data_IF_660633657428
#
_entry.id   IF_660633657428
#
_cell.length_a   1.000
_cell.length_b   1.000
_cell.length_c   1.000
_cell.angle_alpha   90.00
_cell.angle_beta   90.00
_cell.angle_gamma   90.00
#
_symmetry.space_group_name_H-M   'P 1'
#
loop_
_entity.id
_entity.type
_entity.pdbx_description
1 polymer ?
#
# COMPACT_ATOMS: atom_id res chain seq x y z
N UNK A 1 48.72 35.09 -26.01
CA UNK A 1 48.89 36.38 -25.55
C UNK A 1 47.52 37.19 -26.51
N UNK A 2 46.63 38.03 -25.37
CA UNK A 2 46.13 39.09 -25.73
C UNK A 2 44.82 38.57 -26.25
N UNK A 3 43.68 39.30 -25.37
CA UNK A 3 42.79 40.43 -24.74
C UNK A 3 42.18 41.12 -25.33
N UNK A 4 40.80 41.61 -24.38
CA UNK A 4 40.19 42.57 -24.18
C UNK A 4 38.34 41.54 -24.57
N UNK A 5 37.71 41.82 -23.52
CA UNK A 5 37.13 43.20 -22.59
C UNK A 5 36.17 44.02 -22.94
N UNK A 6 35.22 44.16 -23.35
CA UNK A 6 34.63 45.15 -23.17
C UNK A 6 32.98 44.99 -22.64
N UNK A 7 33.01 45.13 -20.94
CA UNK A 7 32.16 46.44 -20.30
C UNK A 7 30.56 46.73 -20.32
N UNK A 8 30.27 46.45 -19.00
CA UNK A 8 28.59 46.64 -18.47
C UNK A 8 28.20 48.11 -19.13
N UNK A 9 27.19 48.26 -18.85
CA UNK A 9 26.21 48.80 -17.54
C UNK A 9 24.85 47.79 -16.97
N UNK A 10 24.62 47.66 -16.00
CA UNK A 10 24.18 48.33 -14.46
C UNK A 10 22.60 48.42 -14.85
N UNK A 11 21.54 48.15 -14.41
CA UNK A 11 20.11 48.86 -14.24
C UNK A 11 19.39 47.33 -13.19
N UNK A 12 19.67 47.82 -11.97
CA UNK A 12 18.72 47.50 -10.96
C UNK A 12 17.86 48.01 -10.58
N UNK A 13 16.39 46.96 -10.24
CA UNK A 13 15.40 47.52 -9.70
C UNK A 13 14.75 46.89 -9.44
N UNK A 14 13.87 46.79 -8.12
CA UNK A 14 13.81 46.24 -6.89
C UNK A 14 12.06 46.22 -7.01
N UNK A 15 11.34 45.56 -7.03
CA UNK A 15 10.01 45.55 -6.41
C UNK A 15 9.42 44.22 -5.94
N UNK A 16 9.51 44.75 -4.34
CA UNK A 16 8.31 44.50 -3.86
C UNK A 16 7.25 43.63 -4.06
N UNK A 17 7.08 42.86 -2.71
CA UNK A 17 6.01 41.89 -2.48
C UNK A 17 5.11 42.93 -2.03
N UNK A 18 3.53 43.00 -2.37
CA UNK A 18 2.24 43.95 -1.82
C UNK A 18 1.23 42.83 -1.65
N UNK A 19 0.75 42.56 -0.90
CA UNK A 19 -0.03 42.06 -0.02
C UNK A 19 -1.77 42.81 0.23
N UNK A 20 -2.43 42.04 -0.64
CA UNK A 20 -4.04 42.46 -0.80
C UNK A 20 -4.86 42.00 0.35
N UNK A 21 -5.36 42.66 1.45
CA UNK A 21 -6.38 42.90 1.98
C UNK A 21 -7.59 43.20 1.05
N UNK A 22 -8.84 43.11 1.64
CA UNK A 22 -9.71 43.73 0.87
C UNK A 22 -10.78 43.26 2.63
N UNK A 23 -11.33 44.90 3.19
CA UNK A 23 -12.10 44.89 3.85
C UNK A 23 -13.07 45.95 3.41
N UNK A 24 -14.24 46.24 4.43
CA UNK A 24 -15.52 47.41 4.48
C UNK A 24 -16.48 47.07 3.72
N UNK A 25 -17.57 46.90 4.06
CA UNK A 25 -18.59 47.95 5.06
C UNK A 25 -19.70 47.18 5.36
N UNK A 26 -20.61 47.29 6.74
CA UNK A 26 -21.98 46.99 7.25
C UNK A 26 -22.10 47.11 8.56
N UNK A 27 -22.11 48.03 9.32
CA UNK A 27 -22.49 48.29 10.66
C UNK A 27 -24.05 48.66 10.38
N UNK A 28 -24.85 48.32 11.97
CA UNK A 28 -24.79 48.66 13.27
C UNK A 28 -26.26 48.12 14.13
N UNK A 29 -26.85 48.19 15.12
CA UNK A 29 -26.41 48.88 16.44
C UNK A 29 -26.44 47.94 17.65
N UNK A 30 -26.19 48.39 18.54
CA UNK A 30 -26.20 47.95 20.14
C UNK A 30 -27.11 47.82 20.79
N UNK A 31 -27.54 46.47 21.53
CA UNK A 31 -28.55 46.18 22.95
C UNK A 31 -28.07 45.20 23.68
N UNK A 32 -28.33 45.38 25.09
CA UNK A 32 -27.43 45.49 26.30
C UNK A 32 -28.05 43.57 26.66
N UNK A 33 -27.19 43.25 26.99
CA UNK A 33 -27.38 42.67 27.94
C UNK A 33 -28.34 41.42 29.36
N UNK A 34 -28.20 40.18 29.09
CA UNK A 34 -28.80 39.21 30.77
C UNK A 34 -27.95 38.19 30.29
N UNK A 35 -27.80 37.21 31.50
CA UNK A 35 -27.44 36.49 31.77
C UNK A 35 -28.37 35.15 31.41
N UNK A 36 -27.64 34.21 31.00
CA UNK A 36 -27.95 32.49 31.71
C UNK A 36 -27.18 31.40 31.70
N UNK A 37 -26.80 31.07 32.52
CA UNK A 37 -26.07 29.79 32.96
C UNK A 37 -26.71 28.82 32.14
N UNK A 38 -26.36 27.75 31.46
CA UNK A 38 -27.09 26.90 31.35
C UNK A 38 -25.60 25.29 31.36
N UNK A 39 -25.00 24.69 31.63
CA UNK A 39 -24.50 23.79 31.81
C UNK A 39 -24.77 23.17 30.47
N UNK A 40 -24.27 22.91 29.35
CA UNK A 40 -25.02 21.26 28.04
C UNK A 40 -23.86 20.55 28.65
N UNK A 41 -24.28 19.41 29.25
CA UNK A 41 -23.93 18.38 30.12
C UNK A 41 -24.26 17.22 28.34
N UNK A 42 -23.49 17.15 27.44
CA UNK A 42 -23.95 16.40 26.12
C UNK A 42 -23.46 15.27 26.87
N UNK A 43 -24.68 14.09 27.30
CA UNK A 43 -25.05 13.19 27.49
C UNK A 43 -24.77 12.29 26.08
N UNK A 44 -23.70 11.24 26.05
CA UNK A 44 -23.62 10.19 24.29
C UNK A 44 -24.90 9.35 24.30
N UNK A 45 -25.57 9.59 24.11
CA UNK A 45 -26.60 9.00 23.43
C UNK A 45 -26.02 7.86 22.41
N UNK A 46 -25.93 6.40 23.42
CA UNK A 46 -25.37 5.28 22.81
C UNK A 46 -26.66 4.77 21.42
N UNK A 47 -27.06 5.16 20.40
CA UNK A 47 -27.18 4.88 19.43
C UNK A 47 -26.48 3.82 18.42
N UNK A 48 -26.61 2.56 18.39
CA UNK A 48 -25.77 1.39 18.07
C UNK A 48 -25.94 1.58 16.04
N UNK A 49 -24.98 2.07 15.99
CA UNK A 49 -24.99 2.00 14.52
C UNK A 49 -23.20 1.08 14.16
N UNK A 50 -23.01 0.25 14.06
CA UNK A 50 -21.64 -0.82 13.83
C UNK A 50 -20.73 0.11 13.14
N UNK A 51 -20.62 1.86 12.95
CA UNK A 51 -19.83 2.81 12.44
C UNK A 51 -18.54 2.38 12.96
N UNK A 52 -17.44 2.16 11.96
CA UNK A 52 -16.21 2.38 12.55
C UNK A 52 -15.58 3.34 12.36
N UNK A 53 -15.05 4.04 13.68
CA UNK A 53 -14.26 4.90 14.40
C UNK A 53 -13.19 5.50 13.22
N UNK A 54 -12.57 6.70 13.67
CA UNK A 54 -11.46 7.45 12.91
C UNK A 54 -10.56 6.84 13.89
N UNK A 55 -10.33 7.20 15.16
CA UNK A 55 -9.75 6.18 15.90
C UNK A 55 -9.13 4.54 15.17
N UNK A 56 -10.04 4.00 14.60
CA UNK A 56 -10.43 2.06 14.52
C UNK A 56 -9.35 2.50 12.76
N UNK A 57 -9.33 3.44 11.68
CA UNK A 57 -8.77 3.87 11.02
C UNK A 57 -7.50 4.07 11.25
N UNK A 58 -7.37 5.07 12.33
CA UNK A 58 -5.79 5.60 12.94
C UNK A 58 -4.89 4.22 13.49
N UNK A 59 -5.03 3.09 13.92
CA UNK A 59 -4.80 2.26 14.39
C UNK A 59 -4.19 1.33 12.94
N UNK A 60 -5.73 0.85 12.07
CA UNK A 60 -5.36 0.48 10.94
C UNK A 60 -4.22 0.95 9.87
N UNK A 61 -4.38 2.15 9.75
CA UNK A 61 -3.33 2.50 9.32
C UNK A 61 -1.67 2.72 10.04
N UNK A 62 -1.99 2.96 11.40
CA UNK A 62 -0.45 2.90 11.55
C UNK A 62 0.07 1.35 12.11
N UNK A 63 -0.79 0.56 11.89
CA UNK A 63 -1.00 -0.87 11.56
C UNK A 63 0.10 -1.51 10.90
N UNK A 64 -1.05 -1.18 9.80
CA UNK A 64 -0.27 -1.15 8.14
C UNK A 64 1.17 -0.41 7.71
N UNK A 65 1.75 0.74 8.07
CA UNK A 65 2.63 1.25 8.32
C UNK A 65 3.72 0.58 8.56
N UNK A 66 3.44 0.23 10.32
CA UNK A 66 4.53 -0.82 10.78
C UNK A 66 5.31 -2.06 10.05
N UNK A 67 3.85 -2.43 8.80
CA UNK A 67 3.71 -4.04 8.55
C UNK A 67 4.64 -3.63 7.28
N UNK A 68 4.56 -2.91 6.86
CA UNK A 68 5.04 -2.42 5.39
C UNK A 68 6.49 -1.79 5.74
N UNK A 69 6.92 -1.16 6.91
CA UNK A 69 8.34 -0.50 7.17
C UNK A 69 9.04 -1.42 7.53
N UNK A 70 8.23 -2.90 8.08
CA UNK A 70 9.03 -4.35 9.09
C UNK A 70 9.39 -5.06 7.39
N UNK A 71 8.35 -4.59 6.47
CA UNK A 71 8.73 -5.73 5.10
C UNK A 71 9.89 -5.82 4.44
N UNK A 72 10.70 -4.54 4.74
CA UNK A 72 11.89 -3.54 4.07
C UNK A 72 11.86 -3.78 2.20
N UNK A 73 10.66 -3.97 1.65
CA UNK A 73 9.90 -3.46 0.71
C UNK A 73 9.29 -2.10 0.42
N UNK A 74 8.76 -1.50 1.29
CA UNK A 74 8.34 -0.07 1.35
C UNK A 74 9.38 0.82 1.36
N UNK A 75 9.43 1.79 -0.05
CA UNK A 75 10.49 2.87 -0.54
C UNK A 75 9.82 4.42 0.37
N UNK A 76 8.85 4.24 1.09
CA UNK A 76 7.98 5.45 1.42
C UNK A 76 7.79 6.95 0.27
N UNK A 77 8.37 8.13 0.75
CA UNK A 77 8.21 8.97 -0.31
C UNK A 77 9.12 9.19 -1.63
N UNK A 78 8.84 7.54 -2.14
CA UNK A 78 9.33 8.44 -3.35
C UNK A 78 8.16 7.91 -4.54
N UNK A 79 8.73 8.95 -5.55
CA UNK A 79 8.00 9.02 -6.71
C UNK A 79 7.84 7.71 -8.05
N UNK A 80 7.14 7.56 -9.02
CA UNK A 80 6.84 7.13 -10.03
C UNK A 80 8.56 7.22 -11.05
N UNK A 81 9.14 8.30 -10.77
CA UNK A 81 10.29 8.39 -11.81
C UNK A 81 10.90 7.89 -11.34
N UNK A 82 11.31 7.98 -9.90
CA UNK A 82 12.34 7.14 -8.80
C UNK A 82 11.97 5.50 -9.11
N UNK A 83 11.01 5.37 -8.98
CA UNK A 83 10.41 3.68 -8.89
C UNK A 83 10.70 3.09 -10.42
N UNK A 84 10.57 3.73 -11.50
CA UNK A 84 10.88 3.10 -12.29
C UNK A 84 12.45 3.19 -12.90
N UNK A 85 13.30 3.81 -12.35
CA UNK A 85 14.73 4.04 -12.76
C UNK A 85 15.26 2.68 -11.66
N UNK A 86 14.79 2.69 -10.62
CA UNK A 86 15.11 1.49 -9.36
C UNK A 86 14.48 -0.01 -10.15
N UNK A 87 13.15 0.24 -11.12
CA UNK A 87 13.04 -1.34 -11.45
C UNK A 87 13.70 -1.75 -13.25
N UNK A 88 14.18 -0.27 -13.58
CA UNK A 88 14.55 -0.53 -14.98
C UNK A 88 15.59 -1.63 -15.00
N UNK A 89 16.34 -2.38 -14.40
CA UNK A 89 17.16 -3.32 -14.81
C UNK A 89 16.96 -4.79 -13.93
N UNK A 90 15.88 -4.63 -13.33
CA UNK A 90 15.17 -5.35 -12.35
C UNK A 90 14.56 -6.56 -12.98
N UNK A 91 14.17 -7.76 -12.69
CA UNK A 91 13.60 -8.88 -13.55
C UNK A 91 11.92 -8.58 -13.65
N UNK A 92 11.29 -9.17 -14.65
CA UNK A 92 9.76 -9.41 -14.24
C UNK A 92 9.51 -9.71 -13.80
N UNK A 93 8.50 -8.84 -12.72
CA UNK A 93 7.69 -9.02 -11.55
C UNK A 93 8.23 -8.63 -10.12
N UNK A 94 9.20 -7.90 -10.58
CA UNK A 94 9.97 -7.36 -9.43
C UNK A 94 9.18 -6.37 -8.93
N UNK A 95 8.71 -5.57 -7.79
CA UNK A 95 8.03 -4.76 -7.46
C UNK A 95 8.20 -4.16 -6.78
N UNK A 96 7.85 -2.43 -6.04
CA UNK A 96 8.00 -2.17 -4.34
C UNK A 96 6.66 -1.37 -4.75
N UNK A 97 6.81 -1.18 -2.96
CA UNK A 97 5.62 -0.46 -2.55
C UNK A 97 6.34 0.90 -2.12
N UNK A 98 5.74 2.10 -2.68
CA UNK A 98 5.90 3.71 -2.14
C UNK A 98 4.53 4.33 -1.91
N UNK A 99 4.66 5.68 -1.69
CA UNK A 99 3.41 6.59 -1.33
C UNK A 99 2.77 7.09 -2.70
N UNK A 100 1.80 7.23 -2.61
CA UNK A 100 0.80 7.53 -3.43
C UNK A 100 1.19 9.13 -4.06
N UNK A 101 1.76 9.44 -5.26
CA UNK A 101 1.71 11.06 -5.62
C UNK A 101 0.54 11.23 -5.70
N UNK A 102 -0.38 10.61 -5.60
CA UNK A 102 -2.19 11.13 -6.12
C UNK A 102 -2.37 11.15 -4.53
N UNK A 103 -3.16 12.59 -3.81
CA UNK A 103 -3.50 12.87 -2.78
C UNK A 103 -4.91 11.97 -2.26
N UNK A 104 -5.05 11.43 -3.51
CA UNK A 104 -6.57 10.79 -2.95
C UNK A 104 -6.20 9.12 -2.37
N UNK A 105 -4.84 8.69 -2.30
CA UNK A 105 -4.55 7.16 -1.93
C UNK A 105 -3.34 7.55 -1.45
N UNK A 106 -3.36 6.36 -0.42
CA UNK A 106 -2.08 6.71 0.22
C UNK A 106 -0.81 5.89 -0.16
N UNK A 107 -0.72 4.75 -1.09
CA UNK A 107 0.27 3.70 -1.66
C UNK A 107 0.00 3.57 -2.88
N UNK A 108 1.07 3.35 -4.03
CA UNK A 108 1.02 2.80 -5.05
C UNK A 108 2.16 1.15 -4.54
N UNK A 109 1.97 0.47 -5.64
CA UNK A 109 2.24 -0.78 -6.11
C UNK A 109 2.86 -0.35 -7.40
N UNK A 110 4.16 -0.22 -7.66
CA UNK A 110 4.97 0.17 -8.46
C UNK A 110 6.16 -1.70 -9.32
N UNK A 111 5.22 -2.11 -10.39
CA UNK A 111 5.81 -3.53 -10.83
C UNK A 111 6.89 -3.25 -12.38
N UNK A 112 7.66 -3.76 -11.82
CA UNK A 112 9.33 -4.23 -13.67
C UNK A 112 7.68 -4.73 -14.49
N UNK A 113 7.56 -4.88 -15.29
CA UNK A 113 6.44 -5.82 -16.84
C UNK A 113 7.73 -6.15 -17.87
N UNK A 114 7.21 -6.93 -18.86
CA UNK A 114 8.46 -6.93 -19.83
C UNK A 114 8.18 -5.47 -20.89
N UNK A 115 7.10 -4.90 -20.98
CA UNK A 115 7.47 -3.39 -21.77
C UNK A 115 7.93 -1.86 -20.59
N UNK A 116 8.00 -2.30 -19.62
CA UNK A 116 8.65 -1.39 -18.72
C UNK A 116 8.01 -1.18 -17.18
N UNK A 117 8.32 -0.17 -16.48
CA UNK A 117 7.45 -0.47 -15.00
C UNK A 117 5.98 0.37 -15.13
N UNK A 118 5.05 0.08 -14.44
CA UNK A 118 3.74 0.46 -14.56
C UNK A 118 3.63 0.70 -12.77
N UNK A 119 2.67 1.21 -12.63
CA UNK A 119 2.24 1.41 -11.28
C UNK A 119 0.57 1.25 -11.47
N UNK A 120 -0.13 0.58 -10.27
CA UNK A 120 -1.04 0.86 -9.68
C UNK A 120 -1.52 1.23 -8.29
N UNK A 121 -2.48 1.94 -7.69
CA UNK A 121 -2.74 2.52 -6.90
C UNK A 121 -3.85 1.62 -5.61
N UNK A 122 -3.23 1.82 -4.85
CA UNK A 122 -3.91 0.49 -3.50
C UNK A 122 -5.03 2.07 -2.62
N UNK A 123 -6.35 1.53 -3.03
CA UNK A 123 -7.20 1.97 -2.15
C UNK A 123 -7.52 1.70 -0.88
N UNK A 124 -7.85 2.47 0.30
CA UNK A 124 -8.29 2.63 1.32
C UNK A 124 -10.04 2.96 2.17
N UNK A 125 -10.80 2.15 2.08
CA UNK A 125 -12.05 2.61 2.08
C UNK A 125 -12.90 1.34 3.29
N UNK A 126 -13.51 2.02 4.05
CA UNK A 126 -14.01 0.94 5.38
C UNK A 126 -13.39 0.23 5.69
N UNK A 127 -11.85 0.60 6.55
CA UNK A 127 -10.76 0.49 6.18
C UNK A 127 -10.33 -1.27 5.97
N UNK A 128 -10.16 -1.29 4.57
CA UNK A 128 -9.86 -2.61 4.06
C UNK A 128 -9.00 -1.77 2.50
N UNK A 129 -8.05 -2.09 2.26
CA UNK A 129 -6.98 -1.84 1.39
C UNK A 129 -7.40 -3.39 0.53
N UNK A 130 -7.55 -2.05 -1.25
CA UNK A 130 -7.91 -3.07 -2.36
C UNK A 130 -7.01 -2.12 -3.23
N UNK A 131 -6.62 -3.05 -4.41
CA UNK A 131 -6.30 -2.43 -5.88
C UNK A 131 -6.39 -1.70 -6.31
N UNK A 132 -7.14 -0.15 -6.84
CA UNK A 132 -7.30 0.41 -7.49
C UNK A 132 -7.80 -0.73 -9.07
N UNK A 133 -8.73 -0.54 -9.94
CA UNK A 133 -9.11 -1.35 -10.45
C UNK A 133 -10.65 -0.59 -11.21
N UNK A 134 -10.77 -0.98 -12.35
CA UNK A 134 -12.08 -0.21 -13.30
C UNK A 134 -13.23 -1.09 -12.38
N UNK A 135 -14.09 0.09 -12.89
CA UNK A 135 -15.42 -0.35 -11.90
C UNK A 135 -16.00 -1.55 -12.00
N UNK A 136 -15.87 -2.42 -13.08
CA UNK A 136 -16.45 -3.74 -13.01
C UNK A 136 -15.75 -4.73 -12.42
N UNK A 137 -14.35 -5.09 -12.24
CA UNK A 137 -13.67 -5.15 -11.37
C UNK A 137 -13.84 -5.31 -10.14
N UNK A 138 -13.83 -3.97 -9.84
CA UNK A 138 -13.99 -3.08 -8.20
C UNK A 138 -14.39 -4.04 -7.27
N UNK A 139 -15.44 -4.10 -7.63
CA UNK A 139 -17.20 -5.05 -6.74
C UNK A 139 -16.24 -6.66 -6.51
N UNK A 140 -15.45 -7.23 -7.49
CA UNK A 140 -14.99 -8.53 -7.39
C UNK A 140 -13.27 -8.53 -6.79
N UNK A 141 -12.64 -7.08 -6.51
CA UNK A 141 -11.42 -7.20 -5.87
C UNK A 141 -11.62 -7.52 -4.89
N UNK A 142 -10.86 -8.83 -4.46
CA UNK A 142 -10.63 -8.87 -2.58
C UNK A 142 -9.79 -7.49 -1.78
N UNK A 143 -10.43 -7.41 -0.55
CA UNK A 143 -10.34 -6.45 0.40
C UNK A 143 -9.61 -6.81 1.47
N UNK A 144 -8.11 -6.56 1.96
CA UNK A 144 -7.89 -6.88 3.18
C UNK A 144 -7.34 -6.04 4.17
N UNK A 145 -7.02 -6.17 5.51
CA UNK A 145 -6.88 -5.26 6.32
C UNK A 145 -5.57 -4.75 6.31
N UNK A 146 -4.51 -5.44 5.69
CA UNK A 146 -3.15 -4.97 5.48
C UNK A 146 -2.34 -5.22 4.04
N UNK A 147 -1.45 -3.98 4.09
CA UNK A 147 -1.17 -3.94 2.36
C UNK A 147 -0.17 -5.41 2.07
N UNK A 148 0.37 -5.94 3.21
CA UNK A 148 1.14 -6.84 2.87
C UNK A 148 0.13 -7.57 2.43
N UNK A 149 -0.68 -8.33 3.09
CA UNK A 149 -1.57 -9.24 2.90
C UNK A 149 -2.47 -9.45 1.69
N UNK A 150 -2.65 -8.58 1.55
CA UNK A 150 -3.35 -7.61 -0.49
C UNK A 150 -2.15 -8.00 -1.28
N UNK A 151 -1.14 -7.61 -1.33
CA UNK A 151 0.07 -8.34 -2.18
C UNK A 151 0.41 -9.54 -2.35
N UNK A 152 0.38 -10.10 -1.13
CA UNK A 152 0.76 -11.66 -0.61
C UNK A 152 -0.16 -12.61 -1.91
N UNK A 153 -1.46 -12.23 -1.38
CA UNK A 153 -3.04 -12.72 -2.17
C UNK A 153 -2.66 -13.19 -4.06
N UNK A 154 -2.11 -11.65 -4.39
CA UNK A 154 -1.35 -11.48 -5.64
C UNK A 154 0.13 -11.93 -6.10
N UNK A 155 0.62 -12.64 -5.02
CA UNK A 155 1.47 -12.97 -5.46
C UNK A 155 1.45 -15.23 -6.20
N UNK A 156 1.77 -15.05 -6.68
CA UNK A 156 2.34 -16.50 -7.37
C UNK A 156 2.30 -17.14 -5.44
N UNK A 157 1.89 -18.27 -5.58
CA UNK A 157 2.23 -19.20 -4.45
C UNK A 157 3.31 -20.03 -5.41
N UNK A 158 4.27 -20.37 -4.43
CA UNK A 158 5.65 -20.87 -5.36
C UNK A 158 5.15 -22.22 -5.67
N UNK A 159 4.57 -22.96 -5.96
CA UNK A 159 3.63 -24.41 -6.65
C UNK A 159 4.98 -25.07 -6.49
N UNK A 160 5.28 -25.55 -5.79
CA UNK A 160 5.46 -27.23 -5.48
C UNK A 160 6.58 -27.91 -6.79
N UNK A 161 7.69 -27.07 -7.24
CA UNK A 161 8.26 -27.17 -8.58
C UNK A 161 9.31 -28.15 -8.48
N UNK A 162 9.15 -28.71 -7.35
CA UNK A 162 9.64 -30.46 -6.76
C UNK A 162 8.75 -31.47 -6.81
N UNK A 163 7.64 -31.59 -7.21
CA UNK A 163 7.27 -32.79 -6.95
C UNK A 163 6.17 -33.05 -8.61
N UNK A 164 7.98 -33.46 -9.46
CA UNK A 164 7.61 -34.66 -10.36
C UNK A 164 7.15 -35.64 -9.73
N UNK A 165 6.60 -36.11 -10.20
CA UNK A 165 6.27 -37.90 -10.47
C UNK A 165 5.65 -38.81 -8.47
N UNK A 166 4.87 -39.59 -9.07
CA UNK A 166 3.41 -39.87 -7.86
C UNK A 166 2.33 -38.76 -7.36
N UNK A 167 1.06 -38.78 -8.30
CA UNK A 167 0.70 -40.31 -8.83
C UNK A 167 -0.34 -40.05 -10.42
N UNK A 168 -0.03 -40.85 -11.01
CA UNK A 168 -1.34 -41.25 -12.18
C UNK A 168 -2.13 -42.07 -11.45
N UNK A 169 -3.26 -41.98 -10.95
CA UNK A 169 -4.19 -42.95 -10.31
C UNK A 169 -5.29 -42.34 -9.46
N UNK A 170 -5.81 -41.60 -9.56
CA UNK A 170 -6.97 -40.64 -8.85
C UNK A 170 -7.66 -39.65 -9.40
N UNK A 171 -7.61 -39.62 -11.13
CA UNK A 171 -8.22 -38.84 -12.09
C UNK A 171 -9.36 -39.18 -12.84
N UNK A 172 -10.17 -40.15 -12.29
CA UNK A 172 -11.22 -40.94 -12.39
C UNK A 172 -12.33 -40.99 -11.81
N UNK A 173 -12.58 -40.21 -10.41
CA UNK A 173 -13.53 -40.75 -9.78
C UNK A 173 -14.09 -39.29 -9.01
N UNK A 174 -14.55 -38.29 -9.85
CA UNK A 174 -15.47 -37.32 -9.36
C UNK A 174 -16.00 -36.05 -9.90
N UNK A 175 -16.81 -36.95 -10.99
CA UNK A 175 -17.40 -36.31 -11.84
C UNK A 175 -18.88 -36.08 -10.57
N UNK A 176 -19.11 -34.97 -10.53
CA UNK A 176 -20.28 -35.01 -9.22
C UNK A 176 -19.70 -34.02 -8.04
N UNK A 177 -19.16 -33.16 -7.85
CA UNK A 177 -19.38 -32.57 -6.68
C UNK A 177 -18.67 -31.30 -7.40
N UNK A 178 -19.60 -30.17 -7.74
CA UNK A 178 -19.36 -28.79 -8.16
C UNK A 178 -18.47 -27.81 -6.91
N UNK A 179 -16.66 -27.92 -6.58
CA UNK A 179 -16.22 -27.08 -6.44
C UNK A 179 -15.31 -26.69 -7.55
N UNK A 180 -15.49 -25.70 -8.21
CA UNK A 180 -15.09 -24.67 -8.92
C UNK A 180 -14.73 -23.78 -8.26
N UNK A 181 -12.83 -24.33 -7.32
CA UNK A 181 -12.19 -22.93 -6.81
C UNK A 181 -11.80 -22.20 -8.00
N UNK A 182 -12.24 -21.34 -8.35
CA UNK A 182 -12.17 -20.09 -9.33
C UNK A 182 -10.66 -19.23 -8.62
N UNK A 183 -9.61 -20.00 -9.04
CA UNK A 183 -7.98 -19.32 -8.51
C UNK A 183 -8.44 -17.96 -9.18
N UNK A 184 -9.19 -16.92 -9.37
CA UNK A 184 -9.12 -16.05 -9.92
C UNK A 184 -7.68 -14.99 -9.29
N UNK A 185 -6.48 -15.38 -8.35
CA UNK A 185 -5.96 -14.59 -7.70
C UNK A 185 -4.18 -14.63 -8.93
N UNK A 186 -4.77 -15.20 -10.00
CA UNK A 186 -3.60 -14.89 -11.23
C UNK A 186 -4.39 -14.38 -12.60
N UNK A 187 -5.49 -13.65 -12.46
CA UNK A 187 -5.84 -13.23 -13.62
C UNK A 187 -6.61 -11.60 -12.83
N UNK A 188 -5.44 -11.13 -12.62
CA UNK A 188 -5.52 -9.65 -12.20
C UNK A 188 -4.63 -8.86 -13.51
N UNK A 189 -5.37 -8.76 -14.71
CA UNK A 189 -4.64 -8.14 -16.12
C UNK A 189 -4.89 -6.75 -15.60
N UNK A 190 -3.13 -5.73 -15.55
CA UNK A 190 -3.67 -4.40 -15.37
C UNK A 190 -3.63 -3.48 -16.76
N UNK A 191 -4.44 -2.45 -17.00
CA UNK A 191 -4.48 -1.47 -18.00
C UNK A 191 -3.34 -1.10 -18.22
N UNK A 192 -2.74 -0.93 -19.05
CA UNK A 192 -1.75 0.13 -19.33
C UNK A 192 -1.79 1.61 -19.74
N UNK A 193 -1.62 2.25 -20.05
CA UNK A 193 -2.06 3.93 -20.56
C UNK A 193 -1.83 3.76 -21.98
N UNK A 194 -1.32 2.54 -22.54
CA UNK A 194 -1.78 2.39 -24.47
C UNK A 194 -3.02 1.48 -24.39
N UNK A 195 -3.77 1.67 -23.17
CA UNK A 195 -5.31 0.63 -23.47
C UNK A 195 -4.96 -1.07 -23.83
N UNK A 196 -3.81 -1.49 -23.79
CA UNK A 196 -3.60 -3.11 -23.88
C UNK A 196 -3.84 -3.83 -22.74
N UNK A 197 -4.49 -5.08 -22.64
CA UNK A 197 -5.15 -5.74 -21.23
C UNK A 197 -4.25 -7.02 -21.70
N UNK A 198 -3.12 -7.04 -22.51
CA UNK A 198 -2.67 -8.46 -22.51
C UNK A 198 -1.55 -8.56 -21.83
N UNK A 199 -0.92 -8.05 -20.91
CA UNK A 199 0.18 -8.30 -19.95
C UNK A 199 -0.43 -8.60 -18.45
N UNK A 200 -0.83 -9.47 -17.92
CA UNK A 200 -0.84 -9.63 -16.19
C UNK A 200 0.79 -9.17 -15.53
N UNK A 201 0.33 -8.01 -15.19
CA UNK A 201 1.81 -7.95 -14.31
C UNK A 201 2.04 -8.84 -13.05
N UNK A 202 3.12 -9.67 -12.76
CA UNK A 202 2.99 -10.49 -11.96
C UNK A 202 3.52 -9.93 -11.10
N UNK A 203 3.80 -9.84 -9.91
CA UNK A 203 3.80 -9.73 -8.42
C UNK A 203 4.55 -10.72 -7.68
N UNK A 204 5.96 -10.86 -8.37
CA UNK A 204 6.91 -11.81 -8.17
C UNK A 204 7.84 -11.67 -7.06
N UNK A 205 8.39 -10.93 -6.84
CA UNK A 205 9.68 -10.57 -5.97
C UNK A 205 9.92 -8.81 -5.59
N UNK A 206 9.85 -9.05 -4.06
CA UNK A 206 10.11 -7.50 -3.81
C UNK A 206 11.46 -6.46 -3.94
N UNK A 207 11.25 -5.33 -4.28
CA UNK A 207 12.92 -4.86 -3.98
C UNK A 207 12.91 -4.49 -2.80
N UNK A 208 14.16 -4.59 -2.19
CA UNK A 208 13.93 -4.22 -0.66
C UNK A 208 14.67 -3.12 -1.18
N UNK A 209 13.77 -2.17 0.24
CA UNK A 209 14.98 -0.57 0.19
C UNK A 209 15.80 -0.39 0.76
N UNK A 210 16.39 -1.73 2.27
CA UNK A 210 17.11 -2.13 2.62
C UNK A 210 17.55 -3.31 3.16
N UNK A 211 18.80 -3.59 3.73
CA UNK A 211 19.14 -5.22 3.42
C UNK A 211 18.64 -5.79 4.93
N UNK A 212 17.37 -6.38 5.56
CA UNK A 212 16.92 -7.02 6.48
C UNK A 212 18.10 -7.45 7.10
N UNK A 213 17.63 -7.15 8.77
CA UNK A 213 18.77 -8.21 9.93
C UNK A 213 18.37 -9.27 9.84
N UNK A 214 19.51 -10.27 10.07
CA UNK A 214 19.51 -11.82 10.09
C UNK A 214 18.29 -12.32 10.84
N UNK A 215 17.78 -11.88 12.23
CA UNK A 215 16.42 -12.14 12.77
C UNK A 215 15.54 -12.15 11.76
N UNK A 216 15.21 -10.95 10.69
CA UNK A 216 14.19 -10.97 10.16
C UNK A 216 14.40 -12.11 8.53
N UNK A 217 14.89 -12.16 8.50
CA UNK A 217 15.42 -13.42 7.47
C UNK A 217 15.15 -14.65 8.07
N UNK A 218 15.40 -15.06 9.09
CA UNK A 218 15.23 -16.50 10.07
C UNK A 218 13.64 -16.25 10.71
N UNK A 219 12.85 -15.04 10.70
CA UNK A 219 11.72 -14.86 10.38
C UNK A 219 10.59 -15.09 9.65
N UNK A 220 11.13 -14.44 8.25
CA UNK A 220 10.40 -15.02 6.86
C UNK A 220 10.29 -16.27 6.49
N UNK A 221 12.04 -16.96 6.96
CA UNK A 221 12.24 -18.19 6.51
C UNK A 221 11.21 -19.19 7.06
N UNK A 222 11.36 -18.80 8.42
CA UNK A 222 10.34 -19.79 9.38
C UNK A 222 9.07 -19.43 8.83
N UNK A 223 8.33 -18.32 8.80
CA UNK A 223 6.67 -18.01 7.95
C UNK A 223 6.81 -19.24 7.02
N UNK A 224 7.41 -19.44 5.95
CA UNK A 224 7.56 -20.32 5.02
C UNK A 224 7.11 -21.56 5.23
N UNK A 225 7.41 -22.06 6.14
CA UNK A 225 7.40 -23.17 6.50
C UNK A 225 6.61 -24.28 7.79
N UNK A 226 6.26 -22.96 8.50
CA UNK A 226 5.19 -23.01 9.54
C UNK A 226 4.34 -22.24 9.41
N UNK A 227 3.18 -22.42 9.27
CA UNK A 227 1.82 -21.59 9.32
C UNK A 227 1.70 -20.94 10.72
N UNK A 228 0.63 -20.23 10.89
CA UNK A 228 0.86 -19.25 11.98
C UNK A 228 0.17 -19.95 13.11
N UNK A 229 -1.11 -21.03 13.07
CA UNK A 229 -1.22 -21.67 13.63
C UNK A 229 -0.34 -22.54 14.47
N UNK A 230 0.91 -23.19 13.83
CA UNK A 230 1.54 -23.91 14.46
C UNK A 230 2.75 -23.23 15.43
N UNK A 231 2.78 -22.02 15.05
CA UNK A 231 4.05 -21.00 15.31
C UNK A 231 4.00 -21.31 17.28
N UNK A 232 2.72 -21.38 17.59
CA UNK A 232 2.43 -21.08 18.86
C UNK A 232 3.05 -22.53 19.60
N UNK A 233 3.03 -23.44 18.85
CA UNK A 233 3.56 -24.77 19.69
C UNK A 233 5.05 -25.11 19.19
N UNK A 234 5.81 -24.08 18.49
CA UNK A 234 7.25 -24.37 18.70
C UNK A 234 7.98 -24.14 19.75
N UNK A 235 9.24 -24.86 20.13
CA UNK A 235 10.11 -24.85 21.25
C UNK A 235 10.81 -23.53 21.22
N UNK A 236 10.10 -22.66 21.01
CA UNK A 236 10.96 -21.31 21.06
C UNK A 236 10.82 -20.37 22.56
N UNK A 237 11.79 -19.67 22.71
CA UNK A 237 11.36 -18.67 24.42
C UNK A 237 9.82 -17.51 23.79
N UNK A 238 9.20 -17.21 24.74
CA UNK A 238 8.23 -16.63 24.40
C UNK A 238 8.44 -15.12 23.36
N UNK A 239 9.74 -14.78 23.67
CA UNK A 239 10.34 -13.27 22.87
C UNK A 239 10.38 -13.84 21.98
N UNK A 240 10.72 -14.38 21.31
CA UNK A 240 11.07 -15.26 19.96
C UNK A 240 9.38 -15.62 19.44
N UNK A 241 9.22 -15.85 19.77
CA UNK A 241 7.05 -16.32 19.78
C UNK A 241 6.76 -14.63 19.54
N UNK A 242 6.68 -13.69 20.15
CA UNK A 242 5.98 -12.76 20.09
C UNK A 242 6.76 -12.26 18.97
N UNK A 243 8.40 -11.84 18.46
CA UNK A 243 9.16 -11.62 17.40
C UNK A 243 7.89 -11.75 16.20
N UNK A 244 7.79 -13.37 16.07
CA UNK A 244 7.38 -14.32 14.91
C UNK A 244 5.73 -13.41 14.79
N UNK A 245 4.88 -13.22 15.60
CA UNK A 245 3.81 -12.91 15.80
C UNK A 245 3.34 -11.14 14.91
N UNK A 246 4.38 -10.64 15.36
CA UNK A 246 4.67 -9.28 15.12
C UNK A 246 4.81 -8.73 13.28
N UNK A 247 5.33 -10.38 12.78
CA UNK A 247 5.09 -10.13 11.17
C UNK A 247 4.83 -11.75 10.66
N UNK A 248 3.88 -11.90 10.18
CA UNK A 248 3.36 -13.22 10.09
C UNK A 248 2.91 -13.83 8.41
N UNK A 249 4.26 -12.93 8.00
CA UNK A 249 4.33 -13.30 6.62
C UNK A 249 5.70 -13.69 5.45
N UNK A 250 6.08 -14.37 4.84
CA UNK A 250 6.65 -14.85 4.55
C UNK A 250 8.20 -14.35 3.27
N UNK A 251 7.89 -13.58 3.10
CA UNK A 251 8.16 -12.30 2.04
C UNK A 251 8.48 -11.10 2.78
#
# INVERSE_FOLDING_TARGET
>A
MCGGVLQSPIGVDRVLCEERVCAVQGLMPPGTMSHHHHQNSLVSTHSGTNQRSTEDDLERLSSAVGTLQTSGWYHGAMNFAEAKRKLRHCDIGTFLVRDSSDPNYLYSLSVKTPRGTTSVRIEYAYGKFTLDSEEALRRLAPSFDCVVKLLHHYMPKMNSAGKKNRDKEEQKRSIESGNNRNNNAGQFVWLEPSGRRDIAAQIIKPLRSQVPSLEHLCRVSLNRYVEPRHQADLPLPGKLKGYLKQYPFDQ
#
